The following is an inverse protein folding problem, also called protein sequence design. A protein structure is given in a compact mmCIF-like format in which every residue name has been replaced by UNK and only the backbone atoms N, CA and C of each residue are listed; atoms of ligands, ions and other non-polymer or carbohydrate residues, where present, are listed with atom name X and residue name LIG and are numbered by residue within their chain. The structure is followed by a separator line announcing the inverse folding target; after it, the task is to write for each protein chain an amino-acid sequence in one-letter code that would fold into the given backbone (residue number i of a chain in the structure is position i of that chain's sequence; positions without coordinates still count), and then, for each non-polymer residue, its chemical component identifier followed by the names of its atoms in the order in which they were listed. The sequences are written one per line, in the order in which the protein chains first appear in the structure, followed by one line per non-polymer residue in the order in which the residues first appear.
data_IF_289790032310
#
_entry.id   IF_289790032310
#
_cell.length_a   1.000
_cell.length_b   1.000
_cell.length_c   1.000
_cell.angle_alpha   90.00
_cell.angle_beta   90.00
_cell.angle_gamma   90.00
#
_symmetry.space_group_name_H-M   'P 1'
#
loop_
_entity.id
_entity.type
_entity.pdbx_description
1 polymer ?
#
# COMPACT_ATOMS: atom_id res chain seq x y z
N UNK A 1 -51.80 -3.13 -5.04
CA UNK A 1 -53.23 -4.58 -4.24
C UNK A 1 -51.72 -5.92 -4.88
N UNK A 2 -51.89 -6.71 -3.69
CA UNK A 2 -51.38 -8.28 -3.47
C UNK A 2 -49.98 -8.28 -3.56
N UNK A 3 -49.53 -8.71 -2.63
CA UNK A 3 -48.25 -9.86 -1.94
C UNK A 3 -48.49 -11.23 -2.43
N UNK A 4 -47.20 -11.98 -2.62
CA UNK A 4 -47.52 -13.53 -2.53
C UNK A 4 -45.75 -13.79 -2.33
N UNK A 5 -45.51 -13.48 -0.78
CA UNK A 5 -44.32 -14.70 -0.53
C UNK A 5 -44.84 -16.23 -0.27
N UNK A 6 -44.09 -16.91 -0.74
CA UNK A 6 -44.51 -18.34 -0.37
C UNK A 6 -43.13 -19.07 -0.34
N UNK A 7 -42.82 -19.04 1.08
CA UNK A 7 -41.84 -20.57 1.56
C UNK A 7 -42.19 -21.32 1.32
N UNK A 8 -41.47 -22.46 1.08
CA UNK A 8 -42.24 -23.81 1.48
C UNK A 8 -40.42 -24.59 1.70
N UNK A 9 -40.58 -24.80 3.41
CA UNK A 9 -39.11 -25.60 3.75
C UNK A 9 -39.61 -27.07 3.21
N UNK A 10 -39.10 -28.15 3.20
CA UNK A 10 -39.17 -29.50 3.40
C UNK A 10 -38.24 -30.63 3.75
N UNK A 11 -38.03 -30.28 4.53
CA UNK A 11 -37.06 -31.31 4.89
C UNK A 11 -37.57 -32.55 4.97
N UNK A 12 -36.11 -33.78 4.06
CA UNK A 12 -36.91 -35.06 4.28
C UNK A 12 -35.63 -35.95 4.47
N UNK A 13 -34.68 -36.34 5.59
CA UNK A 13 -33.97 -36.75 6.62
C UNK A 13 -34.23 -38.54 5.39
N UNK A 14 -33.09 -38.98 4.67
CA UNK A 14 -32.43 -40.56 4.75
C UNK A 14 -31.13 -40.74 4.89
N UNK A 15 -30.98 -41.89 6.03
CA UNK A 15 -29.99 -42.43 6.52
C UNK A 15 -29.59 -43.72 5.66
N UNK A 16 -28.40 -43.60 5.02
CA UNK A 16 -27.71 -44.71 4.68
C UNK A 16 -26.31 -45.29 5.04
N UNK A 17 -26.33 -46.22 5.69
CA UNK A 17 -25.74 -47.59 6.49
C UNK A 17 -24.38 -47.43 5.83
N UNK A 18 -23.38 -47.47 6.90
CA UNK A 18 -21.98 -48.14 7.13
C UNK A 18 -21.80 -48.69 5.84
N UNK A 19 -20.14 -48.30 4.96
CA UNK A 19 -19.26 -49.36 5.16
C UNK A 19 -17.86 -48.71 6.28
N UNK A 20 -17.77 -49.78 7.06
CA UNK A 20 -16.29 -49.73 7.65
C UNK A 20 -15.24 -51.23 7.19
N UNK A 21 -13.89 -50.67 6.50
CA UNK A 21 -13.32 -51.08 6.53
C UNK A 21 -11.45 -50.27 6.07
N UNK A 22 -11.45 -50.01 7.57
CA UNK A 22 -9.88 -50.42 7.95
C UNK A 22 -8.73 -50.19 6.94
N UNK A 23 -7.87 -48.71 6.52
CA UNK A 23 -6.42 -48.74 7.53
C UNK A 23 -5.49 -48.83 6.52
N UNK A 24 -4.72 -47.68 6.60
CA UNK A 24 -3.02 -47.68 6.69
C UNK A 24 -3.06 -46.44 7.46
N UNK A 25 -2.26 -46.60 8.18
CA UNK A 25 -1.31 -45.45 9.12
C UNK A 25 -0.35 -45.46 7.93
N UNK A 26 -0.07 -43.76 7.99
CA UNK A 26 1.31 -42.79 8.70
C UNK A 26 1.05 -41.68 8.53
N UNK A 27 0.56 -40.96 9.54
CA UNK A 27 1.13 -39.80 10.06
C UNK A 27 2.44 -39.52 9.40
N UNK A 28 2.28 -37.94 8.65
CA UNK A 28 2.81 -36.74 9.59
C UNK A 28 1.63 -35.53 9.58
N UNK A 29 0.93 -35.36 10.15
CA UNK A 29 0.23 -33.79 10.00
C UNK A 29 1.03 -32.80 10.65
N UNK A 30 1.85 -32.24 9.61
CA UNK A 30 2.74 -31.04 10.12
C UNK A 30 1.92 -30.28 11.51
N UNK A 31 2.23 -29.43 12.31
CA UNK A 31 1.03 -28.72 13.09
C UNK A 31 1.06 -26.92 12.16
N UNK A 32 -0.15 -26.62 12.13
CA UNK A 32 -0.16 -25.37 12.14
C UNK A 32 0.30 -24.47 12.94
N UNK A 33 1.61 -23.97 12.50
CA UNK A 33 1.97 -23.03 13.66
C UNK A 33 2.34 -21.99 12.33
N UNK A 34 1.28 -21.25 11.90
CA UNK A 34 1.17 -20.14 11.46
C UNK A 34 1.87 -18.99 11.91
N UNK A 35 2.68 -18.91 12.59
CA UNK A 35 2.74 -17.68 13.46
C UNK A 35 1.88 -16.65 12.49
N UNK A 36 1.56 -15.47 13.38
CA UNK A 36 0.92 -14.52 12.63
C UNK A 36 2.45 -13.73 11.91
N UNK A 37 1.94 -13.43 10.29
CA UNK A 37 2.66 -12.64 9.99
C UNK A 37 3.26 -11.35 10.44
N UNK A 38 4.39 -11.18 11.50
CA UNK A 38 4.71 -9.60 11.99
C UNK A 38 3.90 -8.84 10.32
N UNK A 39 3.37 -8.58 10.80
CA UNK A 39 3.47 -7.15 9.56
C UNK A 39 4.83 -5.78 9.64
N UNK A 40 5.68 -6.35 9.66
CA UNK A 40 6.50 -5.29 8.84
C UNK A 40 6.31 -3.88 8.36
N UNK A 41 6.09 -3.33 9.26
CA UNK A 41 5.37 -2.10 8.92
C UNK A 41 6.61 -1.67 8.76
N UNK A 42 7.38 -1.66 7.37
CA UNK A 42 8.55 -1.19 6.43
C UNK A 42 9.03 0.19 7.46
N UNK A 43 10.28 0.06 7.60
CA UNK A 43 11.18 1.49 7.87
C UNK A 43 11.05 2.19 6.70
N UNK A 44 10.04 1.90 5.60
CA UNK A 44 9.86 2.66 4.50
C UNK A 44 8.61 3.02 4.34
N UNK A 45 7.85 3.21 5.52
CA UNK A 45 6.94 4.59 5.97
C UNK A 45 6.98 6.04 4.36
N UNK A 46 6.04 6.25 3.72
CA UNK A 46 6.20 7.65 2.45
C UNK A 46 7.38 8.40 3.04
N UNK A 47 8.36 8.41 2.18
CA UNK A 47 9.45 9.26 2.47
C UNK A 47 9.21 10.88 2.49
N UNK A 48 8.16 11.04 2.23
CA UNK A 48 7.26 12.25 2.32
C UNK A 48 7.43 13.12 3.79
N UNK A 49 7.00 12.28 4.77
CA UNK A 49 7.26 12.67 6.12
C UNK A 49 8.30 12.73 6.69
N UNK A 50 9.72 12.55 5.59
CA UNK A 50 10.72 13.36 6.39
C UNK A 50 11.38 14.63 6.04
N UNK A 51 9.99 15.02 5.19
CA UNK A 51 10.36 16.62 4.70
C UNK A 51 10.93 17.56 5.81
N UNK A 52 9.36 17.46 6.62
CA UNK A 52 9.36 18.36 7.60
C UNK A 52 9.04 17.82 8.96
N UNK A 53 9.81 16.69 8.88
CA UNK A 53 10.52 16.02 10.46
C UNK A 53 11.30 17.44 11.26
N UNK A 54 11.12 17.26 12.47
CA UNK A 54 12.27 18.41 13.31
C UNK A 54 11.41 19.51 13.22
N UNK A 55 10.41 19.94 12.66
CA UNK A 55 9.69 21.03 13.29
C UNK A 55 8.81 20.99 13.94
N UNK A 56 8.93 22.16 14.84
CA UNK A 56 7.85 22.34 15.92
C UNK A 56 6.85 22.14 15.46
N UNK A 57 6.01 21.65 15.27
CA UNK A 57 4.54 21.50 15.02
C UNK A 57 3.40 21.82 16.09
N UNK A 58 2.46 22.81 16.04
CA UNK A 58 1.89 22.79 16.80
C UNK A 58 0.37 21.96 16.47
N UNK A 59 -0.09 21.43 17.54
CA UNK A 59 -1.08 20.48 17.35
C UNK A 59 -2.20 20.66 16.20
N UNK A 60 -2.28 21.48 16.16
CA UNK A 60 -3.41 22.36 15.25
C UNK A 60 -3.10 22.06 14.11
N UNK A 61 -1.25 22.63 13.41
CA UNK A 61 -0.38 22.35 12.63
C UNK A 61 -0.95 20.88 12.47
N UNK A 62 0.02 19.91 13.02
CA UNK A 62 -0.23 18.45 13.29
C UNK A 62 -1.48 17.76 12.37
N UNK A 63 -2.71 18.38 13.15
CA UNK A 63 -4.22 18.40 12.66
C UNK A 63 -4.65 17.90 10.63
N UNK A 64 -3.97 19.26 10.94
CA UNK A 64 -4.01 19.81 9.36
C UNK A 64 -3.57 18.96 8.41
N UNK A 65 -2.06 18.83 8.60
CA UNK A 65 -1.58 18.24 7.75
C UNK A 65 -1.40 16.75 7.67
N UNK A 66 -2.52 15.47 8.82
CA UNK A 66 -3.08 14.63 8.35
C UNK A 66 -4.14 14.78 8.15
N UNK A 67 -5.22 15.67 7.88
CA UNK A 67 -6.03 15.74 6.92
C UNK A 67 -5.84 15.86 5.62
N UNK A 68 -4.50 16.90 5.24
CA UNK A 68 -4.14 16.71 3.83
C UNK A 68 -3.68 15.35 3.50
N UNK A 69 -2.70 15.01 3.90
CA UNK A 69 -2.14 13.62 3.68
C UNK A 69 -2.97 12.94 3.94
N UNK A 70 -4.18 12.26 4.45
CA UNK A 70 -5.50 11.62 3.87
C UNK A 70 -6.17 11.73 2.56
N UNK A 71 -6.27 13.28 2.51
CA UNK A 71 -7.21 13.74 1.09
C UNK A 71 -6.02 13.25 -0.09
N UNK A 72 -4.95 13.44 0.22
CA UNK A 72 -3.90 13.00 -1.29
C UNK A 72 -3.94 11.62 -0.76
N UNK A 73 -3.62 10.66 -0.40
CA UNK A 73 -3.65 9.34 -0.12
C UNK A 73 -5.28 8.56 -1.02
N UNK A 74 -6.55 9.77 -0.62
CA UNK A 74 -7.87 8.99 -1.28
C UNK A 74 -7.17 9.64 -2.65
N UNK A 75 -6.82 10.50 -3.21
CA UNK A 75 -6.55 10.67 -4.87
C UNK A 75 -6.01 9.67 -5.36
N UNK A 76 -4.76 9.38 -4.63
CA UNK A 76 -4.01 8.69 -5.52
C UNK A 76 -4.28 7.33 -5.56
N UNK A 77 -4.21 7.15 -7.11
CA UNK A 77 -4.64 5.71 -7.49
C UNK A 77 -3.91 4.71 -7.52
N UNK A 78 -3.71 3.12 -6.37
CA UNK A 78 -3.16 2.68 -6.88
C UNK A 78 -2.53 1.85 -8.11
N UNK A 79 -1.62 1.25 -8.51
CA UNK A 79 -1.32 0.34 -9.55
C UNK A 79 -2.56 -0.60 -9.97
N UNK A 80 -3.14 -0.93 -10.70
CA UNK A 80 -4.36 -2.12 -11.08
C UNK A 80 -3.61 -2.94 -11.09
N UNK A 81 -4.48 -4.19 -10.41
CA UNK A 81 -3.68 -5.94 -10.26
C UNK A 81 -2.57 -6.32 -11.33
N UNK A 82 -3.40 -6.40 -12.74
CA UNK A 82 -3.28 -6.53 -13.75
C UNK A 82 -1.61 -5.83 -14.05
N UNK A 83 -1.27 -4.49 -13.98
CA UNK A 83 -0.34 -4.27 -13.98
C UNK A 83 0.75 -4.31 -12.84
N UNK A 84 0.55 -4.70 -11.95
CA UNK A 84 1.31 -5.63 -10.73
C UNK A 84 1.93 -6.87 -11.17
N UNK A 85 0.69 -7.62 -12.12
CA UNK A 85 1.15 -9.09 -12.15
C UNK A 85 2.41 -8.91 -13.76
N UNK A 86 1.90 -7.82 -14.52
CA UNK A 86 3.15 -7.88 -15.43
C UNK A 86 4.33 -7.37 -14.77
N UNK A 87 4.90 -6.54 -14.48
CA UNK A 87 5.87 -6.29 -13.29
C UNK A 87 6.66 -7.35 -13.01
N UNK A 88 5.68 -8.13 -11.85
CA UNK A 88 6.08 -9.28 -11.41
C UNK A 88 6.28 -10.76 -12.83
N UNK A 89 6.16 -10.36 -13.78
CA UNK A 89 6.27 -11.73 -14.66
C UNK A 89 7.27 -11.75 -15.40
N UNK A 90 7.35 -9.96 -15.68
CA UNK A 90 8.66 -9.25 -16.65
C UNK A 90 10.32 -10.17 -15.59
N UNK A 91 9.91 -9.70 -14.08
CA UNK A 91 11.27 -10.02 -12.83
C UNK A 91 11.04 -11.10 -12.87
N UNK A 92 10.18 -12.16 -12.68
CA UNK A 92 10.05 -13.39 -12.71
C UNK A 92 10.43 -14.81 -13.95
N UNK A 93 10.71 -13.79 -14.65
CA UNK A 93 11.31 -14.43 -16.12
C UNK A 93 12.63 -15.25 -15.57
N UNK A 94 12.95 -16.20 -16.69
CA UNK A 94 14.32 -17.16 -16.47
C UNK A 94 15.23 -15.79 -17.02
N UNK A 95 14.58 -15.50 -18.16
CA UNK A 95 15.27 -13.98 -19.08
C UNK A 95 14.83 -13.01 -19.30
N UNK A 96 15.75 -11.76 -19.41
CA UNK A 96 14.65 -10.74 -18.65
C UNK A 96 14.24 -10.23 -20.40
N UNK A 97 13.48 -9.62 -20.33
CA UNK A 97 13.27 -9.37 -22.12
C UNK A 97 13.05 -7.29 -21.53
N UNK A 98 14.02 -6.66 -21.83
CA UNK A 98 13.77 -5.53 -21.48
C UNK A 98 13.09 -4.25 -22.38
N UNK A 99 12.43 -4.64 -23.57
CA UNK A 99 11.11 -4.47 -24.57
C UNK A 99 10.36 -4.03 -23.76
N UNK A 100 9.99 -5.80 -23.52
CA UNK A 100 8.66 -5.20 -22.28
C UNK A 100 8.54 -4.76 -21.02
N UNK A 101 10.01 -4.50 -20.43
CA UNK A 101 10.27 -3.96 -19.37
C UNK A 101 9.72 -2.32 -19.88
N UNK A 102 10.46 -1.73 -20.70
CA UNK A 102 10.14 -0.50 -21.16
C UNK A 102 9.03 -0.06 -22.00
N UNK A 103 8.00 -1.19 -22.14
CA UNK A 103 6.59 -1.00 -22.95
C UNK A 103 5.96 -0.73 -21.28
N UNK A 104 6.09 -1.71 -20.33
CA UNK A 104 5.47 -1.72 -19.39
C UNK A 104 5.54 -0.40 -18.75
N UNK A 105 6.61 0.23 -18.63
CA UNK A 105 7.33 1.42 -18.09
C UNK A 105 6.33 2.05 -18.48
N UNK A 106 6.26 2.73 -19.58
CA UNK A 106 5.49 3.55 -20.83
C UNK A 106 4.37 3.78 -20.33
N UNK A 107 3.46 2.74 -20.21
CA UNK A 107 2.17 2.48 -19.98
C UNK A 107 2.11 3.22 -17.90
N UNK A 108 2.96 3.39 -17.45
CA UNK A 108 2.73 3.68 -15.95
C UNK A 108 3.36 5.64 -16.41
N UNK A 109 3.69 5.54 -17.27
CA UNK A 109 4.10 7.10 -16.74
C UNK A 109 3.41 8.11 -16.80
N UNK A 110 2.22 8.12 -17.39
CA UNK A 110 1.18 9.32 -16.76
C UNK A 110 0.56 9.28 -15.32
N UNK A 111 0.37 7.84 -14.61
CA UNK A 111 0.31 7.63 -13.44
C UNK A 111 1.23 8.50 -12.75
N UNK A 112 2.77 8.10 -13.04
CA UNK A 112 3.58 7.90 -12.18
C UNK A 112 3.81 10.04 -12.40
N UNK A 113 3.81 10.34 -13.70
CA UNK A 113 3.46 12.00 -13.42
C UNK A 113 2.31 12.72 -13.04
N UNK A 114 1.27 11.87 -12.93
CA UNK A 114 0.01 12.56 -12.24
C UNK A 114 0.56 12.58 -10.58
N UNK A 115 0.63 11.84 -10.20
CA UNK A 115 1.28 11.25 -9.01
C UNK A 115 2.31 11.81 -8.15
N UNK A 116 3.32 12.18 -9.22
CA UNK A 116 4.53 13.47 -8.82
C UNK A 116 4.05 14.65 -8.65
N UNK A 117 3.03 15.06 -9.63
CA UNK A 117 2.61 16.39 -9.27
C UNK A 117 1.62 16.80 -8.29
N UNK A 118 0.74 15.62 -7.59
CA UNK A 118 -0.43 15.76 -6.80
C UNK A 118 0.88 15.70 -4.98
N UNK A 119 2.06 15.21 -5.46
CA UNK A 119 3.06 15.19 -4.38
C UNK A 119 3.77 16.34 -3.84
N UNK A 120 3.80 17.28 -4.98
CA UNK A 120 4.92 18.07 -4.94
C UNK A 120 3.37 19.56 -4.62
N UNK A 121 2.32 19.37 -4.98
CA UNK A 121 1.03 19.98 -4.55
C UNK A 121 0.59 20.43 -2.94
N UNK A 122 0.87 18.55 -2.94
CA UNK A 122 0.49 18.00 -0.84
C UNK A 122 1.66 19.00 0.04
N UNK A 123 2.96 18.62 -0.87
CA UNK A 123 4.20 19.02 0.30
C UNK A 123 4.39 20.69 0.39
N UNK A 124 3.54 21.67 -0.65
CA UNK A 124 2.79 22.94 -0.96
C UNK A 124 2.37 22.97 0.01
N UNK A 125 1.16 22.83 0.19
CA UNK A 125 -0.15 23.18 0.97
C UNK A 125 0.71 22.56 2.54
N UNK A 126 1.38 21.79 2.99
CA UNK A 126 1.41 21.76 4.07
C UNK A 126 3.01 22.76 4.69
N UNK A 127 3.65 22.94 3.61
CA UNK A 127 4.43 24.54 3.60
C UNK A 127 3.56 25.59 4.08
N UNK A 128 2.62 26.09 3.50
CA UNK A 128 1.85 27.21 3.89
C UNK A 128 1.12 27.11 4.74
N UNK A 129 1.15 26.18 5.98
CA UNK A 129 0.46 25.86 7.04
C UNK A 129 1.39 26.47 8.25
N UNK A 130 2.79 26.22 7.52
CA UNK A 130 4.21 26.98 8.62
C UNK A 130 4.56 27.79 9.03
N UNK A 131 4.58 28.81 9.61
CA UNK A 131 5.26 29.61 10.51
C UNK A 131 6.00 30.30 9.35
N UNK A 132 6.78 31.91 9.39
CA UNK A 132 7.74 32.42 8.78
C UNK A 132 9.68 31.40 9.76
N UNK A 133 9.17 31.62 10.69
CA UNK A 133 10.28 30.55 11.56
C UNK A 133 10.23 29.35 11.51
N UNK A 134 9.33 28.53 11.23
CA UNK A 134 9.27 27.15 10.87
C UNK A 134 9.60 26.46 9.06
N UNK A 135 9.38 28.03 8.05
CA UNK A 135 9.51 27.58 7.08
C UNK A 135 11.37 27.91 6.77
N UNK A 136 12.00 29.04 7.74
CA UNK A 136 13.42 29.42 7.66
C UNK A 136 13.64 27.85 8.01
N UNK A 137 13.65 27.43 9.21
CA UNK A 137 13.68 25.87 9.52
C UNK A 137 14.09 24.99 8.40
N UNK A 138 12.85 24.51 7.95
CA UNK A 138 12.31 23.99 7.21
C UNK A 138 13.64 23.90 5.65
N UNK A 139 13.98 25.40 5.52
CA UNK A 139 14.78 25.54 4.09
C UNK A 139 16.35 24.91 4.99
N UNK A 140 16.78 25.29 5.80
CA UNK A 140 17.88 25.03 6.29
C UNK A 140 18.06 23.70 6.47
N UNK A 141 16.63 22.66 7.34
CA UNK A 141 16.98 21.44 7.05
C UNK A 141 17.26 20.59 5.67
N UNK A 142 16.51 21.85 4.65
CA UNK A 142 16.47 21.01 3.30
C UNK A 142 18.18 21.19 3.36
N UNK A 143 18.72 21.84 3.18
CA UNK A 143 20.19 22.05 2.65
C UNK A 143 20.94 21.17 3.85
N UNK A 144 21.18 21.37 4.69
CA UNK A 144 21.74 19.93 5.52
C UNK A 144 21.38 18.92 5.27
N UNK A 145 20.35 18.56 4.66
CA UNK A 145 20.15 17.21 3.74
C UNK A 145 21.11 17.09 2.90
N UNK A 146 21.04 18.07 1.79
CA UNK A 146 22.17 17.50 1.02
C UNK A 146 23.23 17.74 0.87
N UNK A 147 24.16 18.00 2.21
CA UNK A 147 25.58 17.78 2.84
C UNK A 147 25.72 16.75 3.35
N UNK A 148 24.15 16.15 4.18
CA UNK A 148 24.70 15.06 5.07
C UNK A 148 24.55 13.55 4.44
N UNK A 149 23.67 13.73 3.65
CA UNK A 149 23.50 12.68 2.58
C UNK A 149 24.88 12.74 1.56
N UNK A 150 25.74 12.62 1.64
CA UNK A 150 27.04 12.07 0.23
C UNK A 150 25.88 11.48 -0.63
N UNK A 151 25.88 11.93 -1.72
CA UNK A 151 25.41 11.49 -2.93
C UNK A 151 26.38 10.53 -3.14
N UNK A 152 25.36 9.07 -3.52
CA UNK A 152 25.93 7.85 -3.16
C UNK A 152 26.85 7.67 -4.49
N UNK A 153 28.25 7.74 -4.84
CA UNK A 153 29.27 7.52 -5.10
C UNK A 153 28.97 6.44 -6.04
#
# INVERSE_FOLDING_TARGET
MRKLTALFVASTLALGAANLAHAADTTTAAPADAKPMMHHKGKFGPHQDMMFKDLNLTDAQKQQIREIMKGQRDQMKRPPLEERRAMHDIIASDTFDKAKAEAQIAKMEEQRKANMLAHMETQNKIYNILTPEQKKQFNANFEKRLTERPAAR
#
